data_IF_586917399262
#
_entry.id   IF_586917399262
#
_cell.length_a   1.000
_cell.length_b   1.000
_cell.length_c   1.000
_cell.angle_alpha   90.00
_cell.angle_beta   90.00
_cell.angle_gamma   90.00
#
_symmetry.space_group_name_H-M   'P 1'
#
loop_
_entity.id
_entity.type
_entity.pdbx_description
1 polymer ?
#
# COMPACT_ATOMS: atom_id res chain seq x y z
N UNK A 1 15.14 -4.03 -2.81
CA UNK A 1 15.18 -3.87 -1.37
C UNK A 1 14.99 -2.83 -0.84
N UNK A 2 16.17 -1.74 -1.41
CA UNK A 2 15.59 -0.11 -1.29
C UNK A 2 14.20 0.01 -0.55
N UNK A 3 13.38 -0.17 -1.44
CA UNK A 3 11.87 -0.06 -0.84
C UNK A 3 11.66 -0.22 0.44
N UNK A 4 12.05 -1.63 1.11
CA UNK A 4 11.67 -2.04 2.00
C UNK A 4 12.77 -1.76 2.91
N UNK A 5 13.66 -0.72 3.18
CA UNK A 5 15.06 -0.26 4.07
C UNK A 5 14.33 0.93 4.43
N UNK A 6 14.19 0.98 6.39
CA UNK A 6 14.29 2.47 6.45
C UNK A 6 15.17 3.31 5.92
N UNK A 7 16.20 2.78 6.65
CA UNK A 7 17.45 3.42 6.12
C UNK A 7 17.74 4.19 4.75
N UNK A 8 17.08 3.70 3.95
CA UNK A 8 17.45 3.92 2.46
C UNK A 8 15.87 5.33 2.30
N UNK A 9 14.60 5.16 3.33
CA UNK A 9 14.12 6.33 2.90
C UNK A 9 14.84 7.70 2.76
N UNK A 10 14.25 8.34 1.42
CA UNK A 10 14.64 9.53 1.24
C UNK A 10 13.94 10.51 0.83
N UNK A 11 12.18 10.08 0.87
CA UNK A 11 11.66 11.35 1.12
C UNK A 11 9.99 11.23 2.44
N UNK A 12 9.49 12.38 2.49
CA UNK A 12 8.72 12.17 3.32
C UNK A 12 6.93 12.47 3.34
N UNK A 13 6.01 12.18 3.51
CA UNK A 13 4.53 12.32 3.47
C UNK A 13 4.17 13.50 3.70
N UNK A 14 3.70 14.77 3.55
CA UNK A 14 2.40 15.77 3.97
C UNK A 14 3.38 16.20 5.74
N UNK A 15 2.53 17.25 5.76
CA UNK A 15 2.70 18.07 6.96
C UNK A 15 1.88 17.00 8.73
N UNK A 16 2.83 17.46 9.77
CA UNK A 16 1.77 16.70 10.54
C UNK A 16 1.27 15.22 10.97
N UNK A 17 2.64 14.42 9.79
CA UNK A 17 2.90 13.17 9.89
C UNK A 17 3.79 12.51 10.74
N UNK A 18 4.71 12.97 10.98
CA UNK A 18 5.98 12.90 11.86
C UNK A 18 5.76 11.85 13.48
N UNK A 19 4.78 12.04 13.94
CA UNK A 19 4.27 11.30 15.01
C UNK A 19 4.07 9.59 14.31
N UNK A 20 3.72 9.49 12.79
CA UNK A 20 3.01 7.95 12.68
C UNK A 20 4.40 6.76 12.59
N UNK A 21 3.97 5.86 13.40
CA UNK A 21 4.79 4.69 13.11
C UNK A 21 5.38 4.29 11.74
N UNK A 22 4.94 4.88 10.23
CA UNK A 22 5.09 4.53 9.18
C UNK A 22 5.78 6.04 8.26
N UNK A 23 5.86 6.91 9.35
CA UNK A 23 6.43 8.45 8.61
C UNK A 23 7.88 7.92 7.83
N UNK A 24 8.77 7.50 8.79
CA UNK A 24 10.04 7.01 8.34
C UNK A 24 10.47 6.27 6.85
N UNK A 25 8.89 6.24 6.79
CA UNK A 25 9.45 4.64 5.49
C UNK A 25 9.65 3.16 6.51
N UNK A 26 9.23 2.32 5.89
CA UNK A 26 9.09 0.54 6.31
C UNK A 26 8.70 0.45 7.56
N UNK A 27 7.47 0.32 8.37
CA UNK A 27 7.20 -0.24 9.29
C UNK A 27 6.37 -1.56 9.01
N UNK A 28 6.57 -2.31 10.08
CA UNK A 28 5.60 -3.82 10.26
C UNK A 28 7.09 -4.44 9.37
N UNK A 29 6.28 -5.80 9.21
CA UNK A 29 7.52 -7.13 9.67
C UNK A 29 8.16 -7.01 8.16
N UNK A 30 9.82 -7.41 8.84
CA UNK A 30 10.63 -6.96 8.09
C UNK A 30 11.93 -6.46 8.40
N UNK A 31 12.68 -6.43 9.77
CA UNK A 31 13.31 -5.80 10.88
C UNK A 31 13.34 -7.18 11.73
N UNK A 32 12.52 -6.90 12.64
CA UNK A 32 12.49 -7.85 13.74
C UNK A 32 11.65 -8.90 14.22
N UNK A 33 10.33 -9.07 13.63
CA UNK A 33 9.71 -10.59 13.64
C UNK A 33 9.23 -10.94 11.92
N UNK A 34 8.45 -11.90 11.66
CA UNK A 34 7.16 -11.84 10.86
C UNK A 34 6.04 -11.40 11.51
N UNK A 35 5.01 -10.93 11.03
CA UNK A 35 3.87 -11.16 11.67
C UNK A 35 3.38 -12.04 10.47
N UNK A 36 3.00 -13.20 11.05
CA UNK A 36 2.22 -14.06 11.05
C UNK A 36 0.85 -13.33 11.61
N UNK A 37 -0.08 -13.32 10.80
CA UNK A 37 -1.74 -13.20 11.29
C UNK A 37 -1.97 -13.77 12.65
N UNK A 38 -2.63 -13.10 13.79
CA UNK A 38 -3.38 -13.52 14.37
C UNK A 38 -4.20 -14.53 13.92
N UNK A 39 -4.69 -15.88 14.43
CA UNK A 39 -5.25 -16.63 14.23
C UNK A 39 -6.67 -16.29 13.74
N UNK A 40 -7.40 -15.00 14.26
CA UNK A 40 -8.61 -14.78 14.02
C UNK A 40 -8.26 -13.21 12.99
N UNK A 41 -7.84 -13.13 12.21
CA UNK A 41 -7.53 -12.53 10.61
C UNK A 41 -6.94 -13.86 9.59
N UNK A 42 -8.15 -13.49 9.03
CA UNK A 42 -7.88 -14.63 7.41
C UNK A 42 -8.30 -14.19 6.39
N UNK A 43 -8.05 -12.51 6.49
CA UNK A 43 -8.25 -11.83 4.95
C UNK A 43 -6.75 -10.41 5.28
N UNK A 44 -6.87 -10.33 4.27
CA UNK A 44 -5.93 -9.23 3.80
C UNK A 44 -6.59 -7.64 2.29
N UNK A 45 -5.68 -6.61 3.23
CA UNK A 45 -5.65 -5.67 2.09
C UNK A 45 -5.23 -4.75 1.81
N UNK A 46 -4.51 -4.97 0.63
CA UNK A 46 -3.30 -4.06 0.42
C UNK A 46 -3.86 -2.87 -0.12
N UNK A 47 -3.36 -1.81 0.41
CA UNK A 47 -3.40 -0.40 0.42
C UNK A 47 -2.22 0.37 -0.03
N UNK A 48 -2.33 1.96 -0.62
CA UNK A 48 -1.38 2.94 -0.61
C UNK A 48 -1.50 4.05 -0.01
N UNK A 49 -0.74 4.88 0.44
CA UNK A 49 -0.75 6.06 1.05
C UNK A 49 -0.47 7.19 -0.05
N UNK A 50 -1.25 8.39 -0.63
CA UNK A 50 -0.53 9.31 -1.52
C UNK A 50 -0.66 10.44 -0.64
N UNK A 51 0.30 11.34 -0.92
CA UNK A 51 0.73 12.72 -0.19
C UNK A 51 1.47 13.50 -0.86
N UNK A 52 1.24 14.56 -0.46
CA UNK A 52 2.30 15.88 -0.58
C UNK A 52 3.92 15.58 -0.35
N UNK A 53 4.55 15.71 -1.13
CA UNK A 53 6.05 15.49 0.16
C UNK A 53 6.25 16.85 1.14
N UNK A 54 6.06 16.27 2.01
CA UNK A 54 6.67 17.40 3.22
C UNK A 54 7.44 18.39 2.90
N UNK A 55 7.13 19.48 3.54
CA UNK A 55 8.18 20.69 2.89
C UNK A 55 7.26 21.65 1.17
N UNK A 56 6.54 20.62 0.58
CA UNK A 56 6.30 20.64 -0.51
C UNK A 56 4.74 20.97 -1.14
N UNK A 57 4.01 21.47 -2.05
CA UNK A 57 3.21 22.11 -2.88
C UNK A 57 2.83 21.14 -4.05
N UNK A 58 1.80 20.09 -3.92
CA UNK A 58 1.44 19.35 -4.78
C UNK A 58 1.02 20.00 -6.03
N UNK A 59 1.24 19.41 -7.42
CA UNK A 59 0.29 20.18 -8.54
C UNK A 59 -1.52 19.60 -8.30
N UNK A 60 -1.95 20.88 -8.21
CA UNK A 60 -3.65 20.16 -7.90
C UNK A 60 -4.10 19.57 -9.47
N UNK A 61 -3.64 19.87 -10.07
CA UNK A 61 -3.97 19.09 -11.63
C UNK A 61 -3.08 17.87 -11.74
N UNK A 62 -2.52 17.17 -10.98
CA UNK A 62 -1.30 15.91 -11.13
C UNK A 62 -2.46 14.97 -10.76
N UNK A 63 -2.31 13.78 -11.66
CA UNK A 63 -3.03 12.65 -11.53
C UNK A 63 -2.19 11.30 -11.03
N UNK A 64 -2.30 10.75 -10.21
CA UNK A 64 -1.47 9.15 -9.69
C UNK A 64 -2.26 8.23 -10.66
N UNK A 65 -1.74 7.48 -10.68
CA UNK A 65 -2.05 6.68 -12.07
C UNK A 65 -1.48 5.10 -11.33
N UNK A 66 -1.66 4.07 -11.37
CA UNK A 66 -1.65 2.66 -10.64
C UNK A 66 -1.98 1.65 -11.76
N UNK A 67 -1.07 0.67 -12.11
CA UNK A 67 -1.67 -0.52 -12.92
C UNK A 67 -0.43 -2.00 -11.61
N UNK A 68 -1.45 -2.91 -12.53
CA UNK A 68 -0.55 -4.20 -11.66
C UNK A 68 -0.64 -4.40 -10.46
N UNK A 69 -1.40 -3.67 -10.08
CA UNK A 69 -1.17 -3.36 -8.00
C UNK A 69 -1.88 -4.75 -7.90
N UNK A 70 -1.40 -6.01 -6.80
CA UNK A 70 -1.45 -7.47 -6.43
C UNK A 70 -0.82 -7.68 -5.29
N UNK A 71 -1.65 -8.44 -4.59
CA UNK A 71 -1.18 -9.20 -3.66
C UNK A 71 -1.26 -10.66 -3.42
N UNK A 72 0.38 -11.03 -2.38
CA UNK A 72 0.38 -12.62 -2.65
C UNK A 72 0.78 -12.99 -1.28
N UNK A 73 0.39 -13.97 -0.80
CA UNK A 73 0.89 -14.73 0.53
C UNK A 73 1.58 -15.94 -0.45
N UNK A 74 2.65 -15.83 0.85
CA UNK A 74 3.75 -16.84 0.80
C UNK A 74 3.43 -17.54 1.75
N UNK A 75 3.18 -19.27 1.47
CA UNK A 75 3.09 -20.11 2.51
C UNK A 75 4.29 -21.45 2.99
N UNK A 76 3.83 -21.88 3.94
CA UNK A 76 5.34 -22.25 5.01
C UNK A 76 5.58 -23.06 3.93
N UNK A 77 4.50 -24.08 2.68
CA UNK A 77 5.40 -25.33 2.02
C UNK A 77 6.06 -24.53 0.76
N UNK A 78 5.88 -23.17 1.07
CA UNK A 78 7.09 -22.35 -0.25
C UNK A 78 6.42 -22.13 -1.70
N UNK A 79 5.33 -21.96 -1.33
CA UNK A 79 4.08 -21.66 -2.34
C UNK A 79 3.87 -19.78 -2.28
N UNK A 80 3.74 -19.52 -3.65
CA UNK A 80 3.21 -18.32 -3.64
C UNK A 80 2.06 -17.96 -3.68
N UNK A 81 0.53 -17.51 -3.32
CA UNK A 81 -0.65 -17.76 -3.67
C UNK A 81 -1.20 -16.20 -3.97
N UNK A 82 -2.01 -15.76 -5.83
CA UNK A 82 -2.33 -14.47 -5.51
C UNK A 82 -3.66 -14.31 -4.67
N UNK A 83 -3.42 -13.29 -4.05
CA UNK A 83 -4.70 -13.02 -2.79
C UNK A 83 -6.13 -11.87 -3.61
N UNK A 84 -5.05 -10.56 -3.95
CA UNK A 84 -6.05 -9.75 -4.39
C UNK A 84 -5.29 -8.97 -5.78
N UNK A 85 -6.08 -8.56 -6.56
CA UNK A 85 -5.66 -8.43 -8.46
C UNK A 85 -6.91 -7.32 -8.47
N UNK A 86 -6.28 -5.78 -8.72
CA UNK A 86 -6.96 -4.53 -9.41
C UNK A 86 -7.21 -5.21 -10.64
N UNK A 87 -7.37 -5.85 -11.56
CA UNK A 87 -7.59 -6.27 -12.95
C UNK A 87 -8.92 -7.33 -12.82
N UNK A 88 -9.35 -7.10 -11.35
CA UNK A 88 -10.36 -8.44 -11.10
C UNK A 88 -11.16 -7.76 -10.66
N UNK A 89 -10.72 -6.78 -9.07
CA UNK A 89 -11.82 -6.19 -8.31
C UNK A 89 -11.49 -4.40 -8.41
N UNK A 90 -10.75 -3.89 -9.41
CA UNK A 90 -10.85 -2.28 -9.60
C UNK A 90 -10.02 -1.85 -8.03
N UNK A 91 -9.76 -0.80 -8.33
CA UNK A 91 -9.54 0.40 -7.31
C UNK A 91 -10.68 1.21 -6.88
N UNK A 92 -10.63 1.10 -5.35
CA UNK A 92 -11.13 2.09 -4.35
C UNK A 92 -10.40 2.55 -3.60
N UNK A 93 -11.37 3.48 -2.82
CA UNK A 93 -10.30 4.38 -1.83
C UNK A 93 -11.02 6.22 -1.97
N UNK A 94 -10.40 6.59 -1.38
CA UNK A 94 -10.95 8.09 -0.46
C UNK A 94 -9.73 9.01 -0.33
N UNK A 95 -10.49 10.15 0.13
CA UNK A 95 -9.46 11.36 0.67
C UNK A 95 -9.46 10.99 2.26
N UNK A 96 -8.60 11.04 3.07
CA UNK A 96 -8.53 11.31 4.76
C UNK A 96 -7.67 12.50 4.96
N UNK A 97 -7.83 12.76 6.33
CA UNK A 97 -7.42 14.25 7.30
C UNK A 97 -5.70 13.82 6.96
N UNK A 98 -4.42 14.09 6.80
CA UNK A 98 -3.71 13.83 6.33
C UNK A 98 -2.76 13.31 7.67
N UNK A 99 -3.41 13.73 8.71
CA UNK A 99 -2.77 13.49 9.81
C UNK A 99 -3.75 12.63 10.94
N UNK A 100 -4.88 11.85 10.05
CA UNK A 100 -6.04 11.04 10.63
C UNK A 100 -6.65 11.23 11.97
N UNK A 101 -6.85 12.57 12.40
CA UNK A 101 -7.15 13.18 13.55
C UNK A 101 -9.00 12.83 13.41
N UNK A 102 -9.07 12.48 12.29
CA UNK A 102 -10.77 11.57 12.60
C UNK A 102 -10.17 10.35 11.67
N UNK A 103 -10.14 9.02 12.19
CA UNK A 103 -9.77 7.95 11.49
C UNK A 103 -10.85 7.52 10.58
N UNK A 104 -12.22 8.08 10.88
CA UNK A 104 -13.16 7.52 9.83
C UNK A 104 -13.89 8.70 9.51
N UNK A 105 -13.13 9.61 8.94
CA UNK A 105 -13.71 10.71 7.92
C UNK A 105 -13.02 10.00 6.70
N UNK A 106 -13.76 9.41 5.81
CA UNK A 106 -13.17 9.35 4.26
C UNK A 106 -14.06 10.15 3.16
N UNK A 107 -13.41 10.86 2.77
CA UNK A 107 -14.11 12.13 1.83
C UNK A 107 -14.25 11.28 0.72
N UNK A 108 -15.02 11.05 -0.14
CA UNK A 108 -15.67 10.58 -1.29
C UNK A 108 -14.70 11.19 -2.58
N UNK A 109 -14.18 10.63 -3.25
CA UNK A 109 -13.11 11.24 -4.54
C UNK A 109 -12.99 10.37 -5.52
N UNK A 110 -13.58 10.70 -6.51
CA UNK A 110 -13.94 9.55 -8.15
C UNK A 110 -12.35 8.96 -8.66
N UNK A 111 -12.31 8.10 -8.33
CA UNK A 111 -11.20 6.93 -8.98
C UNK A 111 -11.88 6.27 -10.53
N UNK A 112 -10.60 6.37 -11.36
CA UNK A 112 -11.66 5.82 -12.60
C UNK A 112 -10.47 4.63 -13.16
N UNK A 113 -11.22 3.23 -13.46
CA UNK A 113 -10.67 1.97 -13.47
C UNK A 113 -10.22 2.12 -14.84
N UNK A 114 -9.71 2.37 -15.77
CA UNK A 114 -9.95 2.15 -17.25
C UNK A 114 -8.82 0.94 -18.13
N UNK A 115 -9.14 0.02 -18.87
CA UNK A 115 -7.87 -0.27 -19.21
C UNK A 115 -6.90 -1.13 -18.19
N UNK A 116 -7.03 -1.64 -17.03
CA UNK A 116 -5.83 -1.98 -16.13
C UNK A 116 -5.25 -0.93 -15.65
N UNK A 117 -5.94 0.62 -15.61
CA UNK A 117 -4.99 1.67 -15.22
C UNK A 117 -6.35 2.19 -13.94
N UNK A 118 -6.09 1.94 -12.64
CA UNK A 118 -6.67 3.67 -11.87
C UNK A 118 -5.47 4.33 -11.93
N UNK A 119 -6.98 5.50 -12.15
CA UNK A 119 -6.23 6.71 -12.12
C UNK A 119 -7.11 8.05 -10.38
N UNK A 120 -6.59 8.66 -9.95
CA UNK A 120 -7.22 9.93 -9.21
C UNK A 120 -6.51 10.93 -9.19
N UNK A 121 -6.84 12.02 -8.84
CA UNK A 121 -6.82 13.28 -8.72
C UNK A 121 -5.59 13.36 -7.52
N UNK A 122 -4.31 14.03 -7.45
CA UNK A 122 -3.56 14.79 -6.39
C UNK A 122 -4.59 15.01 -5.17
N UNK A 123 -3.88 14.63 -4.01
CA UNK A 123 -4.66 15.09 -2.65
C UNK A 123 -4.57 16.65 -2.61
N UNK A 124 -5.43 17.15 -1.40
CA UNK A 124 -5.27 18.80 -1.49
C UNK A 124 -4.06 18.59 -0.34
N UNK A 125 -3.80 20.09 -0.12
CA UNK A 125 -2.84 19.98 1.30
C UNK A 125 -4.19 19.79 2.25
N UNK A 126 -3.32 19.47 3.43
CA UNK A 126 -4.01 18.82 4.65
C UNK A 126 -4.87 17.65 4.53
N UNK A 127 -4.46 17.08 3.13
CA UNK A 127 -5.42 15.59 2.93
C UNK A 127 -4.22 14.80 2.69
N UNK A 128 -4.65 13.29 2.77
CA UNK A 128 -4.01 12.26 1.88
C UNK A 128 -4.83 11.20 1.17
N UNK A 129 -4.41 10.14 0.24
CA UNK A 129 -5.31 9.87 -0.68
C UNK A 129 -4.92 8.32 -0.14
N UNK A 130 -6.12 7.50 -0.14
CA UNK A 130 -5.77 6.14 0.31
C UNK A 130 -6.51 5.35 -0.71
N UNK A 131 -5.68 4.78 -1.94
CA UNK A 131 -6.45 3.70 -2.53
C UNK A 131 -6.16 2.23 -2.05
N UNK A 132 -6.95 1.67 -2.26
CA UNK A 132 -7.05 -0.04 -1.99
C UNK A 132 -7.49 -0.95 -2.96
N UNK A 133 -7.26 -2.15 -3.06
CA UNK A 133 -7.63 -3.20 -3.86
C UNK A 133 -9.22 -3.23 -3.53
N UNK A 134 -10.11 -3.22 -4.23
CA UNK A 134 -11.56 -3.23 -4.07
C UNK A 134 -12.74 -4.63 -3.12
N UNK A 135 -11.55 -5.93 -3.42
CA UNK A 135 -11.93 -7.10 -2.34
C UNK A 135 -10.85 -6.96 -1.22
N UNK A 136 -11.02 -7.65 -0.38
CA UNK A 136 -10.06 -8.82 0.39
C UNK A 136 -9.65 -9.63 0.22
N UNK A 137 -8.65 -10.04 0.26
CA UNK A 137 -7.83 -11.09 -0.20
C UNK A 137 -8.12 -12.15 1.14
N UNK A 138 -8.66 -13.82 0.77
CA UNK A 138 -9.02 -14.56 1.68
C UNK A 138 -8.09 -15.93 1.91
N UNK A 139 -7.25 -15.46 2.81
CA UNK A 139 -6.38 -16.72 3.00
C UNK A 139 -6.45 -17.33 4.11
N UNK A 140 -8.24 -17.82 4.71
CA UNK A 140 -8.50 -18.89 5.53
C UNK A 140 -7.95 -20.16 5.50
N UNK A 141 -7.56 -20.35 4.72
CA UNK A 141 -6.98 -21.96 3.95
C UNK A 141 -5.77 -21.82 4.09
N UNK A 142 -4.97 -21.33 3.82
CA UNK A 142 -3.28 -21.10 3.69
C UNK A 142 -2.73 -20.93 5.14
N UNK A 143 -1.55 -22.14 5.21
CA UNK A 143 -0.64 -21.53 6.32
C UNK A 143 0.31 -20.37 5.76
N UNK A 144 -0.08 -19.52 6.03
CA UNK A 144 0.80 -17.86 5.48
C UNK A 144 1.71 -17.85 6.73
N UNK A 145 3.27 -17.52 5.63
CA UNK A 145 4.63 -16.87 6.83
C UNK A 145 5.17 -15.66 6.30
N UNK A 146 4.18 -15.17 4.86
CA UNK A 146 4.89 -13.82 4.36
C UNK A 146 4.19 -13.52 3.60
N UNK A 147 3.97 -12.40 2.97
CA UNK A 147 3.14 -11.35 1.84
C UNK A 147 4.15 -10.64 0.70
N UNK A 148 3.53 -10.22 -0.42
CA UNK A 148 4.16 -9.91 -1.06
C UNK A 148 3.04 -8.92 -2.01
N UNK A 149 3.13 -7.67 -2.20
CA UNK A 149 2.30 -6.97 -2.79
C UNK A 149 3.51 -5.96 -4.12
N UNK A 150 2.46 -5.80 -4.84
CA UNK A 150 3.26 -5.40 -5.98
C UNK A 150 2.48 -4.59 -6.51
N UNK A 151 2.82 -3.15 -7.62
CA UNK A 151 2.39 -2.45 -8.55
C UNK A 151 3.27 -1.69 -9.08
N UNK A 152 3.03 -0.80 -10.50
CA UNK A 152 3.64 0.01 -10.67
C UNK A 152 2.86 1.44 -10.92
N UNK A 153 3.38 2.47 -11.00
CA UNK A 153 2.99 3.88 -10.14
C UNK A 153 3.61 4.74 -10.71
N UNK A 154 2.97 6.06 -11.43
CA UNK A 154 3.52 7.04 -11.69
C UNK A 154 2.40 8.50 -11.53
N UNK A 155 2.93 9.51 -11.70
CA UNK A 155 2.25 10.77 -11.42
C UNK A 155 2.25 10.91 -13.61
N UNK A 156 1.18 11.64 -13.67
CA UNK A 156 0.47 11.66 -15.24
C UNK A 156 1.37 13.08 -15.86
N UNK A 157 2.49 13.84 -15.12
CA UNK A 157 3.00 14.86 -15.38
C UNK A 157 4.52 15.07 -14.18
N UNK A 158 5.38 16.33 -14.69
CA UNK A 158 6.44 16.43 -13.85
C UNK A 158 5.79 17.12 -12.68
N UNK A 159 7.06 17.14 -12.15
CA UNK A 159 7.46 18.19 -10.28
C UNK A 159 5.55 18.20 -9.88
N UNK A 160 4.69 16.91 -9.78
CA UNK A 160 3.55 16.59 -9.04
C UNK A 160 3.85 16.66 -7.86
N UNK A 161 5.08 16.66 -7.05
CA UNK A 161 5.46 17.12 -5.58
C UNK A 161 4.42 15.88 -4.56
N UNK A 162 4.30 14.75 -5.33
CA UNK A 162 3.69 13.64 -4.87
C UNK A 162 4.68 12.83 -4.03
N UNK A 163 4.14 12.09 -3.15
CA UNK A 163 5.20 11.04 -2.20
C UNK A 163 4.06 9.42 -2.47
N UNK A 164 4.42 8.08 -2.43
CA UNK A 164 3.33 7.68 -2.48
C UNK A 164 4.29 5.75 -1.79
N UNK A 165 3.70 5.76 -0.33
CA UNK A 165 3.84 4.04 -0.05
C UNK A 165 3.05 3.32 -0.53
N UNK A 166 3.43 2.13 0.30
CA UNK A 166 2.32 1.06 -0.47
C UNK A 166 2.47 -0.11 0.82
N UNK A 167 1.36 -0.48 1.48
CA UNK A 167 1.38 -1.47 2.43
C UNK A 167 0.05 -2.37 2.46
N UNK A 168 0.14 -3.24 3.44
CA UNK A 168 -1.29 -3.94 4.20
C UNK A 168 -2.20 -3.72 5.40
N UNK A 169 -2.91 -4.33 5.43
CA UNK A 169 -3.77 -4.46 6.60
C UNK A 169 -4.20 -5.90 6.76
N UNK A 170 -3.94 -6.93 7.98
CA UNK A 170 -4.88 -8.13 8.35
C UNK A 170 -6.31 -7.36 8.75
N UNK A 171 -7.30 -8.39 8.48
CA UNK A 171 -8.78 -7.87 8.57
C UNK A 171 -9.44 -9.54 9.16
N UNK A 172 -9.92 -9.32 10.40
CA UNK A 172 -11.17 -10.53 10.46
C UNK A 172 -12.10 -11.25 10.08
N UNK A 173 -12.73 -10.38 8.92
CA UNK A 173 -13.92 -10.80 8.21
C UNK A 173 -13.02 -10.31 6.80
N UNK A 174 -14.62 -10.76 5.77
CA UNK A 174 -14.28 -10.43 4.11
C UNK A 174 -14.42 -9.07 3.63
N UNK A 175 -15.81 -8.28 4.73
CA UNK A 175 -16.37 -7.16 4.31
C UNK A 175 -16.57 -6.48 5.50
N UNK A 176 -16.86 -5.06 5.40
CA UNK A 176 -17.28 -3.94 6.31
C UNK A 176 -15.92 -3.22 6.63
N UNK A 177 -15.78 -2.31 7.33
CA UNK A 177 -14.53 -1.21 7.70
C UNK A 177 -13.51 -1.27 8.58
N UNK A 178 -12.74 -0.87 8.86
CA UNK A 178 -11.36 -1.01 9.36
C UNK A 178 -11.37 -0.52 10.63
N UNK A 179 -12.57 -0.68 11.30
CA UNK A 179 -13.07 0.22 12.28
C UNK A 179 -11.80 -0.66 13.70
N UNK A 180 -10.99 -0.06 14.31
CA UNK A 180 -10.24 -0.53 15.55
C UNK A 180 -9.53 -1.73 15.47
N UNK A 181 -8.79 -1.85 16.16
CA UNK A 181 -7.75 -3.49 16.01
C UNK A 181 -8.45 -4.33 16.36
N UNK A 182 -9.51 -4.57 17.26
CA UNK A 182 -10.57 -5.85 16.81
C UNK A 182 -10.73 -6.34 15.46
N UNK A 183 -11.17 -5.19 14.29
CA UNK A 183 -11.52 -5.18 12.93
C UNK A 183 -10.35 -5.93 11.98
N UNK A 184 -8.90 -4.87 12.60
CA UNK A 184 -8.03 -5.02 11.33
C UNK A 184 -6.46 -4.80 12.11
N UNK A 185 -5.30 -4.81 11.47
CA UNK A 185 -4.25 -4.75 12.13
C UNK A 185 -3.38 -4.37 11.17
N UNK A 186 -2.07 -3.64 11.43
CA UNK A 186 -1.26 -3.13 10.58
C UNK A 186 -0.30 -4.03 9.78
N UNK A 187 0.04 -4.84 8.65
CA UNK A 187 1.16 -5.39 8.15
C UNK A 187 2.05 -4.87 8.00
N UNK A 188 2.14 -3.62 7.80
CA UNK A 188 3.16 -2.70 7.46
C UNK A 188 3.13 -1.99 6.17
N UNK A 189 4.16 -1.18 5.87
CA UNK A 189 4.32 -0.48 4.56
C UNK A 189 5.46 -0.48 4.23
N UNK A 190 6.00 -0.09 2.54
CA UNK A 190 7.37 0.64 2.28
C UNK A 190 7.59 1.73 2.45
N UNK A 191 8.97 1.76 2.05
CA UNK A 191 9.20 3.21 2.16
C UNK A 191 9.06 3.96 1.01
N UNK A 192 8.73 5.57 1.52
CA UNK A 192 8.16 6.50 0.54
C UNK A 192 8.91 6.61 -0.71
N UNK A 193 8.12 6.70 -2.06
CA UNK A 193 8.73 7.07 -3.07
C UNK A 193 7.93 8.05 -3.87
N UNK A 194 8.86 9.13 -4.12
CA UNK A 194 8.88 10.21 -5.15
C UNK A 194 7.75 9.54 -6.22
N UNK A 195 7.08 10.27 -6.93
CA UNK A 195 6.34 9.87 -8.11
C UNK A 195 7.04 10.55 -9.52
N UNK A 196 7.10 10.17 -10.03
CA UNK A 196 7.93 10.55 -11.68
C UNK A 196 6.49 10.46 -12.73
N UNK A 197 6.99 11.19 -13.71
CA UNK A 197 6.27 10.33 -15.19
C UNK A 197 6.30 9.12 -15.85
N UNK A 198 7.32 8.32 -15.31
CA UNK A 198 7.67 7.44 -15.80
C UNK A 198 7.29 6.16 -14.79
N UNK A 199 6.71 5.34 -15.68
CA UNK A 199 6.50 4.04 -14.39
C UNK A 199 7.49 3.39 -13.41
N UNK A 200 7.17 3.40 -12.41
CA UNK A 200 7.73 2.75 -11.25
C UNK A 200 7.40 1.84 -10.61
N UNK A 201 8.57 0.59 -10.18
CA UNK A 201 7.46 -0.57 -9.42
C UNK A 201 7.80 -0.09 -8.35
N UNK A 202 6.34 -0.25 -7.53
CA UNK A 202 6.17 0.32 -6.32
C UNK A 202 5.74 -1.26 -5.34
N UNK A 203 6.94 -1.52 -4.49
CA UNK A 203 6.44 -3.43 -3.77
C UNK A 203 6.81 -3.24 -2.32
N UNK A 204 6.16 -3.93 -1.34
CA UNK A 204 6.00 -4.11 -0.05
C UNK A 204 5.82 -5.87 0.18
N UNK A 205 7.04 -6.20 1.31
CA UNK A 205 6.93 -7.35 1.74
C UNK A 205 7.26 -7.61 3.06
N UNK A 206 6.67 -8.63 3.58
CA UNK A 206 7.56 -9.15 4.47
C UNK A 206 8.55 -10.62 4.81
N UNK A 207 8.51 -11.32 3.80
CA UNK A 207 9.86 -12.09 3.75
C UNK A 207 10.86 -11.31 3.35
N UNK A 208 12.10 -12.29 3.11
CA UNK A 208 13.53 -11.63 3.14
C UNK A 208 13.60 -11.46 1.77
N UNK A 209 14.96 -10.69 1.46
CA UNK A 209 15.31 -10.09 0.00
C UNK A 209 16.06 -11.86 -0.36
N UNK A 210 16.42 -12.60 0.63
CA UNK A 210 17.45 -13.62 -0.34
C UNK A 210 15.96 -15.11 -0.28
N UNK A 211 15.18 -14.77 0.47
CA UNK A 211 13.78 -15.64 0.00
C UNK A 211 13.35 -15.13 -1.52
N UNK A 212 12.92 -13.74 -1.68
CA UNK A 212 12.17 -13.31 -2.64
C UNK A 212 13.21 -13.80 -4.03
N UNK A 213 14.47 -13.69 -3.93
CA UNK A 213 15.78 -13.75 -4.46
C UNK A 213 15.59 -15.43 -5.48
N UNK A 214 14.85 -16.13 -3.94
CA UNK A 214 15.56 -17.49 -4.79
C UNK A 214 13.99 -18.46 -5.37
N UNK A 215 12.78 -17.78 -4.55
CA UNK A 215 11.28 -17.90 -4.87
C UNK A 215 10.78 -17.02 -4.90
N UNK A 216 10.80 -15.98 -6.20
CA UNK A 216 10.12 -14.82 -6.44
C UNK A 216 8.11 -15.24 -6.46
N UNK A 217 7.52 -14.09 -6.53
CA UNK A 217 6.36 -14.44 -6.71
C UNK A 217 5.73 -14.37 -8.07
N UNK A 218 4.73 -15.11 -8.49
CA UNK A 218 4.44 -14.83 -9.89
C UNK A 218 4.26 -13.80 -10.94
N UNK A 219 4.86 -13.58 -11.90
CA UNK A 219 4.73 -11.93 -12.67
C UNK A 219 5.39 -10.93 -12.16
N UNK A 220 6.57 -11.04 -11.04
CA UNK A 220 7.56 -10.37 -11.35
C UNK A 220 9.08 -10.36 -12.18
N UNK A 221 8.54 -11.12 -13.17
CA UNK A 221 9.54 -11.23 -14.17
C UNK A 221 10.00 -10.54 -15.24
#
# INVERSE_FOLDING_TARGET
>A
MQQNNRNANQVFPGENTDHFGWFGGKAGAGVDKPTVPDDKYNYMMAWNMVYPEKGKEADPNARVEMTNFRSYAHTTDGRWVELQNQNQSGIGGGLSYADFRDMYAVFDRPITNENGIASFQSPPEGYNFQPWIGSRGDFSNLNIDGIFISGSVRADRPNSNLVIDQGADWYAHGSGTAVGLENSDGIGTSNWMRLSENWQPLFYTTVSEEELRRNPPPGIG
#
